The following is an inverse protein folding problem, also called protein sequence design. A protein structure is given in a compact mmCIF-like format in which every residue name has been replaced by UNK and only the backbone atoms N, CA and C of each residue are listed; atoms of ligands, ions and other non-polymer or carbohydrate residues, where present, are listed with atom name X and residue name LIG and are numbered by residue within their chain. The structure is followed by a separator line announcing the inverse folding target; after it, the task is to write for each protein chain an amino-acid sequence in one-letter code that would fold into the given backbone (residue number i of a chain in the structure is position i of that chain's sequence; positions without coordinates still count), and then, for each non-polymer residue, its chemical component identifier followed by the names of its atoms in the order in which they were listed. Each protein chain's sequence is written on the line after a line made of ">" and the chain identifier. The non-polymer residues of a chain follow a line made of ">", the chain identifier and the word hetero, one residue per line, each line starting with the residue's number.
data_IF_157832670044
#
_entry.id   IF_157832670044
#
_cell.length_a   1.000
_cell.length_b   1.000
_cell.length_c   1.000
_cell.angle_alpha   90.00
_cell.angle_beta   90.00
_cell.angle_gamma   90.00
#
_symmetry.space_group_name_H-M   'P 1'
#
loop_
_entity.id
_entity.type
_entity.pdbx_description
1 polymer ?
#
# COMPACT_ATOMS: atom_id res chain seq x y z
N UNK A 1 14.68 26.75 -5.57
CA UNK A 1 15.44 25.83 -5.69
C UNK A 1 14.81 24.58 -5.29
N UNK A 2 15.41 23.33 -6.05
CA UNK A 2 15.03 21.92 -6.05
C UNK A 2 15.57 21.16 -5.00
N UNK A 3 15.12 20.61 -3.55
CA UNK A 3 16.16 19.76 -3.28
C UNK A 3 16.41 18.82 -3.68
N UNK A 4 17.74 18.07 -3.50
CA UNK A 4 17.59 16.30 -4.14
C UNK A 4 17.60 15.54 -3.25
N UNK A 5 17.21 14.61 -3.87
CA UNK A 5 16.84 12.95 -2.90
C UNK A 5 18.13 12.35 -2.21
N UNK A 6 19.83 13.46 -1.79
CA UNK A 6 20.39 12.71 -1.34
C UNK A 6 20.35 12.63 0.29
N UNK A 7 19.72 13.54 0.51
CA UNK A 7 19.35 13.60 2.34
C UNK A 7 17.77 13.62 2.58
N UNK A 8 18.36 12.20 3.97
CA UNK A 8 16.74 11.84 4.23
C UNK A 8 16.29 13.61 4.84
N UNK A 9 14.79 14.01 4.35
CA UNK A 9 14.09 14.83 4.90
C UNK A 9 13.52 15.01 6.32
N UNK A 10 13.90 15.77 7.37
CA UNK A 10 13.27 15.86 8.83
C UNK A 10 12.51 15.97 9.35
N UNK A 11 11.37 17.06 7.76
CA UNK A 11 9.93 17.42 8.35
C UNK A 11 9.23 16.76 8.85
N UNK A 12 8.41 16.86 9.11
CA UNK A 12 7.02 15.89 9.60
C UNK A 12 6.24 15.71 8.62
N UNK A 13 5.98 14.48 8.15
CA UNK A 13 4.86 13.97 7.02
C UNK A 13 2.95 14.19 7.55
N UNK A 14 3.20 15.68 6.95
CA UNK A 14 1.21 16.02 6.93
C UNK A 14 0.39 14.86 7.28
N UNK A 15 0.44 13.89 6.37
CA UNK A 15 -0.88 12.90 6.22
C UNK A 15 -0.40 12.08 7.88
N UNK A 16 0.63 12.32 8.10
CA UNK A 16 0.69 11.09 9.58
C UNK A 16 0.67 11.95 11.08
N UNK A 17 -0.13 13.32 10.92
CA UNK A 17 -0.42 14.66 12.04
C UNK A 17 -1.36 14.52 12.17
N UNK A 18 -1.87 13.51 14.00
CA UNK A 18 -2.43 12.62 14.37
C UNK A 18 -3.97 14.51 14.51
N UNK A 19 -3.54 15.37 14.82
CA UNK A 19 -4.13 16.39 15.00
C UNK A 19 -5.16 16.96 13.63
N UNK A 20 -4.37 16.44 12.53
CA UNK A 20 -5.03 16.39 11.21
C UNK A 20 -5.82 15.13 10.87
N UNK A 21 -7.15 14.89 10.09
CA UNK A 21 -7.90 13.64 10.05
C UNK A 21 -9.41 14.12 9.25
N UNK A 22 -9.92 13.21 9.59
CA UNK A 22 -11.44 13.43 8.87
C UNK A 22 -11.75 13.59 7.68
N UNK A 23 -12.54 14.74 6.74
CA UNK A 23 -12.74 14.44 5.56
C UNK A 23 -11.38 15.06 4.73
N UNK A 24 -10.45 15.42 4.99
CA UNK A 24 -9.06 15.98 4.34
C UNK A 24 -8.41 14.86 4.27
N UNK A 25 -8.35 14.31 5.35
CA UNK A 25 -7.57 12.87 5.11
C UNK A 25 -8.21 11.80 3.93
N UNK A 26 -9.90 11.65 4.27
CA UNK A 26 -10.40 10.87 3.69
C UNK A 26 -10.53 11.63 1.48
N UNK A 27 -10.32 13.18 1.46
CA UNK A 27 -9.99 13.39 0.17
C UNK A 27 -8.50 13.39 -0.43
N UNK A 28 -7.74 13.31 0.70
CA UNK A 28 -6.65 12.97 0.14
C UNK A 28 -5.91 11.34 -0.06
N UNK A 29 -6.52 10.69 0.51
CA UNK A 29 -6.35 9.19 0.27
C UNK A 29 -7.02 8.77 -1.15
N UNK A 30 -8.45 9.37 -1.82
CA UNK A 30 -8.93 9.37 -2.76
C UNK A 30 -7.95 10.15 -3.95
N UNK A 31 -7.39 11.09 -3.71
CA UNK A 31 -6.77 11.51 -4.83
C UNK A 31 -5.27 10.52 -4.57
N UNK A 32 -4.58 10.06 -3.56
CA UNK A 32 -3.65 8.97 -3.50
C UNK A 32 -4.20 7.68 -4.60
N UNK A 33 -5.45 7.00 -4.33
CA UNK A 33 -5.70 6.51 -5.03
C UNK A 33 -5.86 6.58 -6.77
N UNK A 34 -6.41 7.72 -7.20
CA UNK A 34 -6.24 8.37 -8.63
C UNK A 34 -4.60 8.19 -9.02
N UNK A 35 -3.53 8.48 -8.27
CA UNK A 35 -2.43 8.70 -8.56
C UNK A 35 -1.85 7.15 -9.17
N UNK A 36 -1.87 6.20 -7.79
CA UNK A 36 -1.45 5.15 -7.92
C UNK A 36 -1.95 4.14 -8.58
N UNK A 37 -3.31 4.40 -9.59
CA UNK A 37 -4.27 4.00 -10.64
C UNK A 37 -3.33 4.31 -12.05
N UNK A 38 -2.67 5.95 -12.32
CA UNK A 38 -2.30 6.84 -12.93
C UNK A 38 -0.83 5.92 -13.70
N UNK A 39 0.26 5.94 -12.15
CA UNK A 39 1.71 5.48 -12.12
C UNK A 39 1.79 4.06 -11.77
N UNK A 40 0.47 3.10 -11.87
CA UNK A 40 0.53 2.04 -11.79
C UNK A 40 1.55 1.37 -10.42
N UNK A 41 0.94 1.89 -9.52
CA UNK A 41 1.97 2.16 -8.31
C UNK A 41 1.81 0.24 -7.57
N UNK A 42 1.10 -0.43 -7.72
CA UNK A 42 1.23 -1.85 -7.44
C UNK A 42 2.21 -2.60 -7.92
N UNK A 43 2.41 -2.10 -9.23
CA UNK A 43 3.62 -3.16 -10.11
C UNK A 43 4.75 -3.38 -9.84
N UNK A 44 5.70 -2.42 -9.14
CA UNK A 44 6.79 -2.89 -8.22
C UNK A 44 6.34 -4.11 -7.53
N UNK A 45 5.22 -4.13 -6.44
CA UNK A 45 4.85 -4.49 -5.82
C UNK A 45 4.88 -6.10 -5.98
N UNK A 46 3.55 -6.24 -7.21
CA UNK A 46 3.14 -7.33 -7.87
C UNK A 46 4.47 -8.17 -8.14
N UNK A 47 5.43 -7.27 -8.85
CA UNK A 47 6.72 -7.96 -9.51
C UNK A 47 7.26 -8.20 -8.33
N UNK A 48 7.83 -8.04 -7.07
CA UNK A 48 8.39 -8.29 -5.65
C UNK A 48 8.08 -9.59 -5.64
N UNK A 49 6.35 -9.43 -5.06
CA UNK A 49 5.73 -10.78 -4.36
C UNK A 49 6.00 -11.52 -5.27
N UNK A 50 5.46 -11.83 -6.86
CA UNK A 50 5.47 -12.77 -7.71
C UNK A 50 6.68 -13.28 -7.58
N UNK A 51 7.65 -12.89 -7.55
CA UNK A 51 9.39 -13.63 -7.72
C UNK A 51 9.45 -14.16 -6.59
N UNK A 52 9.30 -13.31 -5.21
CA UNK A 52 9.62 -14.08 -4.07
C UNK A 52 8.63 -15.02 -3.70
N UNK A 53 7.53 -15.09 -4.54
CA UNK A 53 6.62 -16.59 -4.62
C UNK A 53 6.88 -17.69 -4.93
N UNK A 54 7.50 -17.02 -6.29
CA UNK A 54 8.17 -18.27 -7.46
C UNK A 54 9.39 -18.91 -6.46
N UNK A 55 10.08 -18.06 -6.06
CA UNK A 55 11.42 -18.43 -5.32
C UNK A 55 11.19 -19.67 -4.19
N UNK A 56 10.13 -19.21 -3.41
CA UNK A 56 9.98 -19.73 -2.15
C UNK A 56 8.91 -21.57 -3.18
N UNK A 57 9.23 -21.59 -4.20
CA UNK A 57 8.29 -22.72 -4.79
C UNK A 57 6.93 -22.86 -4.85
N UNK A 58 6.76 -21.47 -4.96
CA UNK A 58 4.98 -21.38 -5.49
C UNK A 58 3.99 -22.00 -4.76
N UNK A 59 4.14 -21.89 -3.01
CA UNK A 59 3.25 -22.29 -1.76
C UNK A 59 2.25 -21.81 -2.21
N UNK A 60 0.90 -22.89 -1.66
CA UNK A 60 -0.51 -22.53 -1.99
C UNK A 60 -1.14 -21.56 -0.73
N UNK A 61 -0.44 -21.16 -0.08
CA UNK A 61 -0.49 -19.72 0.85
C UNK A 61 0.30 -18.87 1.18
N UNK A 62 -0.37 -17.99 1.35
CA UNK A 62 0.93 -16.48 1.57
C UNK A 62 -0.08 -15.81 2.32
N UNK A 63 1.31 -14.80 3.47
CA UNK A 63 0.56 -14.32 4.84
C UNK A 63 1.42 -12.99 4.25
N UNK A 64 0.79 -11.48 4.38
CA UNK A 64 1.47 -10.65 4.18
C UNK A 64 1.05 -9.53 5.06
N UNK A 65 1.90 -9.31 5.82
CA UNK A 65 1.70 -7.54 7.02
C UNK A 65 2.11 -6.48 6.11
N UNK A 66 1.22 -5.57 5.85
CA UNK A 66 1.40 -4.22 4.88
C UNK A 66 1.02 -3.20 6.08
N UNK A 67 1.90 -2.40 6.44
CA UNK A 67 2.80 -1.33 7.20
C UNK A 67 2.56 0.38 6.73
N UNK A 68 1.50 0.59 7.00
CA UNK A 68 0.91 2.00 6.03
C UNK A 68 0.17 2.18 5.16
N UNK A 69 -0.60 0.58 5.21
CA UNK A 69 -2.32 0.76 4.64
C UNK A 69 -2.33 1.60 3.14
N UNK A 70 -2.11 3.22 3.52
CA UNK A 70 -2.80 4.26 3.17
C UNK A 70 -4.31 4.63 2.18
N UNK A 71 -4.17 4.26 0.79
CA UNK A 71 -5.46 4.03 0.14
C UNK A 71 -5.85 2.38 -0.22
N UNK A 72 -5.41 1.28 0.07
CA UNK A 72 -5.26 -0.28 -0.01
C UNK A 72 -5.43 -0.48 -1.76
N UNK A 73 -4.72 0.03 -2.55
CA UNK A 73 -5.06 -0.37 -3.97
C UNK A 73 -3.98 -1.30 -3.87
N UNK A 74 -2.80 -1.32 -3.68
CA UNK A 74 -2.19 -1.85 -3.69
C UNK A 74 -2.46 -3.81 -3.39
N UNK A 75 -3.04 -3.52 -1.84
CA UNK A 75 -3.32 -4.71 -1.38
C UNK A 75 -4.17 -5.36 -1.92
N UNK A 76 -5.64 -4.75 -2.48
CA UNK A 76 -6.35 -4.97 -3.91
C UNK A 76 -5.72 -5.97 -4.99
N UNK A 77 -5.05 -5.08 -5.20
CA UNK A 77 -3.93 -5.34 -6.75
C UNK A 77 -3.37 -7.12 -6.19
N UNK A 78 -2.63 -7.19 -5.43
CA UNK A 78 -2.12 -8.54 -4.66
C UNK A 78 -3.07 -9.98 -4.56
N UNK A 79 -3.90 -9.35 -3.67
CA UNK A 79 -5.69 -9.99 -3.72
C UNK A 79 -5.82 -10.50 -5.30
N UNK A 80 -6.12 -9.87 -6.26
CA UNK A 80 -6.64 -10.16 -7.62
C UNK A 80 -5.53 -11.04 -8.25
N UNK A 81 -4.03 -10.86 -8.02
CA UNK A 81 -2.98 -11.73 -8.40
C UNK A 81 -2.84 -12.96 -7.86
N UNK A 82 -3.56 -12.92 -6.48
CA UNK A 82 -2.87 -14.18 -5.48
C UNK A 82 -4.70 -14.86 -5.94
N UNK A 83 -5.42 -14.67 -6.29
CA UNK A 83 -6.92 -15.49 -7.17
C UNK A 83 -6.27 -15.79 -8.18
N UNK A 84 -6.06 -14.94 -9.20
CA UNK A 84 -5.59 -15.06 -10.55
C UNK A 84 -4.63 -16.60 -10.66
N UNK A 85 -3.48 -16.50 -9.38
CA UNK A 85 -2.83 -17.48 -9.89
C UNK A 85 -3.19 -18.79 -8.79
N UNK A 86 -4.20 -19.19 -7.97
CA UNK A 86 -4.73 -20.19 -7.34
C UNK A 86 -4.24 -20.27 -5.58
N UNK A 87 -3.73 -18.98 -5.38
CA UNK A 87 -3.27 -18.65 -3.87
C UNK A 87 -4.37 -18.20 -2.40
N UNK A 88 -3.95 -19.01 -1.69
CA UNK A 88 -4.79 -18.23 -0.52
C UNK A 88 -3.78 -17.28 0.08
N UNK A 89 -4.13 -16.22 -0.33
CA UNK A 89 -3.28 -14.90 0.55
C UNK A 89 -3.98 -14.21 1.60
N UNK A 90 -3.52 -14.13 2.88
CA UNK A 90 -4.41 -12.94 3.93
C UNK A 90 -2.66 -12.02 4.00
N UNK A 91 -4.09 -10.96 3.79
CA UNK A 91 -3.16 -9.51 4.09
C UNK A 91 -3.92 -8.66 5.13
N UNK A 92 -2.87 -8.91 6.10
CA UNK A 92 -2.78 -7.66 7.21
C UNK A 92 -2.65 -6.61 6.85
N UNK A 93 -3.60 -5.43 7.55
CA UNK A 93 -3.26 -4.18 7.38
C UNK A 93 -3.04 -3.60 8.55
N UNK A 94 -2.00 -2.51 8.80
CA UNK A 94 -1.40 -1.95 9.62
C UNK A 94 -1.43 -0.68 9.13
N UNK A 95 -2.06 0.48 10.44
CA UNK A 95 -1.67 1.59 9.86
C UNK A 95 -2.13 2.77 11.12
N UNK A 96 -1.88 3.75 11.10
CA UNK A 96 -1.59 4.49 12.34
C UNK A 96 -2.49 5.56 12.24
N UNK A 97 -3.63 5.54 11.52
CA UNK A 97 -5.34 6.26 11.57
C UNK A 97 -6.19 5.08 11.60
N UNK A 98 -7.49 5.37 12.08
CA UNK A 98 -8.72 4.87 11.79
C UNK A 98 -9.16 4.58 10.52
N UNK A 99 -8.83 6.39 9.84
CA UNK A 99 -9.00 6.36 8.82
C UNK A 99 -8.84 5.66 7.59
N UNK A 100 -7.39 5.81 7.62
CA UNK A 100 -6.33 4.83 6.93
C UNK A 100 -6.91 3.36 6.64
N UNK A 101 -6.97 2.72 7.84
CA UNK A 101 -7.29 1.51 7.70
C UNK A 101 -8.78 0.92 7.19
N UNK A 102 -9.65 2.47 7.53
CA UNK A 102 -11.41 2.06 7.01
C UNK A 102 -11.25 2.41 5.55
N UNK A 103 -10.60 3.25 4.91
CA UNK A 103 -10.10 3.63 3.70
C UNK A 103 -9.33 2.23 2.84
N UNK A 104 -8.69 1.70 3.29
CA UNK A 104 -8.20 0.34 2.62
C UNK A 104 -9.00 -0.75 3.15
N UNK A 105 -9.71 -1.02 3.54
CA UNK A 105 -10.71 -1.99 3.50
C UNK A 105 -11.94 -2.55 2.22
#
# INVERSE_FOLDING_TARGET
>A
MFRTFRERASAYELMDDRSQGGEELREALRHLRRLNRLFSAAAPTLFGVSRLWAEAGKPRRLEVLDIGAGSGDVNAALLRWADAQGVELTVTLADRTPEACAEAA
#
